data_IF_060087555195
#
_entry.id   IF_060087555195
#
_cell.length_a   1.000
_cell.length_b   1.000
_cell.length_c   1.000
_cell.angle_alpha   90.00
_cell.angle_beta   90.00
_cell.angle_gamma   90.00
#
_symmetry.space_group_name_H-M   'P 1'
#
loop_
_entity.id
_entity.type
_entity.pdbx_description
1 polymer ?
#
# COMPACT_ATOMS: atom_id res chain seq x y z
N UNK A 1 5.64 21.69 17.03
CA UNK A 1 5.18 21.36 15.59
C UNK A 1 3.52 21.58 16.58
N UNK A 2 2.77 22.64 15.98
CA UNK A 2 1.12 22.55 16.51
C UNK A 2 0.70 21.88 14.98
N UNK A 3 -0.28 21.44 15.47
CA UNK A 3 -1.15 20.73 14.52
C UNK A 3 -2.26 20.98 14.78
N UNK A 4 -3.37 22.07 13.71
CA UNK A 4 -4.59 21.90 13.52
C UNK A 4 -5.60 21.11 14.25
N UNK A 5 -5.55 20.11 13.40
CA UNK A 5 -6.07 18.55 13.11
C UNK A 5 -5.22 17.61 13.81
N UNK A 6 -6.05 16.16 14.35
CA UNK A 6 -5.18 15.24 15.12
C UNK A 6 -4.91 14.46 13.60
N UNK A 7 -3.39 14.30 13.64
CA UNK A 7 -2.85 13.20 12.75
C UNK A 7 -2.27 12.12 13.06
N UNK A 8 -2.37 10.80 11.89
CA UNK A 8 -2.26 9.77 12.41
C UNK A 8 -1.69 8.92 11.66
N UNK A 9 -0.14 8.20 11.81
CA UNK A 9 0.19 6.82 10.79
C UNK A 9 0.25 5.48 11.31
N UNK A 10 -0.24 4.81 10.81
CA UNK A 10 -0.55 3.46 11.21
C UNK A 10 0.28 2.21 10.32
N UNK A 11 1.46 1.86 10.81
CA UNK A 11 2.53 0.42 10.10
C UNK A 11 2.33 -0.51 9.95
N UNK A 12 2.26 -1.06 9.13
CA UNK A 12 2.62 -2.35 9.49
C UNK A 12 4.10 -3.30 9.03
N UNK A 13 4.18 -4.34 9.30
CA UNK A 13 5.88 -4.43 9.17
C UNK A 13 5.43 -5.51 8.51
N UNK A 14 6.01 -5.57 7.57
CA UNK A 14 5.83 -6.47 6.07
C UNK A 14 7.34 -7.71 6.11
N UNK A 15 7.15 -8.81 5.30
CA UNK A 15 8.05 -9.60 5.21
C UNK A 15 9.07 -9.15 3.92
N UNK A 16 10.25 -8.71 4.15
CA UNK A 16 10.94 -7.99 2.94
C UNK A 16 11.77 -8.74 2.13
N UNK A 17 10.94 -9.02 0.38
CA UNK A 17 11.70 -9.95 -0.22
C UNK A 17 13.50 -9.74 -0.16
N UNK A 18 14.02 -10.86 -1.12
CA UNK A 18 15.14 -11.33 -1.55
C UNK A 18 16.01 -10.16 -2.43
N UNK A 19 16.79 -10.49 -2.96
CA UNK A 19 17.22 -9.42 -4.44
C UNK A 19 16.27 -10.06 -5.62
N UNK A 20 16.52 -9.48 -6.91
CA UNK A 20 16.63 -9.49 -8.39
C UNK A 20 14.67 -10.15 -8.49
N UNK A 21 14.11 -11.04 -9.01
CA UNK A 21 13.33 -10.76 -9.13
C UNK A 21 11.83 -10.94 -8.35
N UNK A 22 12.50 -11.45 -7.55
CA UNK A 22 11.23 -11.85 -5.94
C UNK A 22 11.11 -10.58 -5.33
N UNK A 23 12.29 -9.45 -5.29
CA UNK A 23 12.10 -8.03 -4.61
C UNK A 23 10.90 -7.38 -5.74
N UNK A 24 11.37 -7.38 -7.13
CA UNK A 24 10.36 -6.82 -8.07
C UNK A 24 8.86 -7.28 -7.66
N UNK A 25 8.97 -8.49 -7.88
CA UNK A 25 7.76 -9.09 -7.92
C UNK A 25 7.05 -8.78 -6.65
N UNK A 26 7.51 -8.76 -5.46
CA UNK A 26 6.92 -8.25 -4.08
C UNK A 26 6.37 -6.28 -3.89
N UNK A 27 7.29 -6.14 -4.59
CA UNK A 27 7.13 -4.86 -4.72
C UNK A 27 5.89 -4.19 -5.36
N UNK A 28 5.81 -4.94 -6.35
CA UNK A 28 4.23 -5.00 -7.84
C UNK A 28 3.29 -5.00 -6.81
N UNK A 29 3.18 -6.53 -6.26
CA UNK A 29 2.28 -6.79 -5.02
C UNK A 29 1.72 -6.18 -3.85
N UNK A 30 2.35 -5.13 -3.44
CA UNK A 30 2.62 -4.91 -1.88
C UNK A 30 1.93 -3.28 -2.64
N UNK A 31 2.29 -2.74 -3.51
CA UNK A 31 1.68 -1.67 -4.79
C UNK A 31 0.65 -1.51 -4.42
N UNK A 32 -0.51 -2.89 -5.50
CA UNK A 32 -1.67 -3.73 -5.69
C UNK A 32 -2.52 -3.74 -4.22
N UNK A 33 -1.72 -4.65 -3.32
CA UNK A 33 -2.18 -4.75 -2.09
C UNK A 33 -2.93 -3.38 -1.15
N UNK A 34 -2.31 -2.61 -1.04
CA UNK A 34 -2.20 -1.33 -0.78
C UNK A 34 -2.62 -0.33 -1.61
N UNK A 35 -3.13 -0.19 -2.79
CA UNK A 35 -4.42 0.10 -3.92
C UNK A 35 -5.57 -0.18 -3.49
N UNK A 36 -5.57 -1.34 -3.05
CA UNK A 36 -6.91 -2.52 -2.90
C UNK A 36 -7.26 -2.29 -1.44
N UNK A 37 -6.59 -2.09 -0.92
CA UNK A 37 -7.06 -1.83 0.20
C UNK A 37 -6.89 -0.24 1.15
N UNK A 38 -6.47 0.92 0.42
CA UNK A 38 -6.35 2.00 1.00
C UNK A 38 -7.02 2.84 -0.08
N UNK A 39 -6.44 2.84 -1.17
CA UNK A 39 -6.82 3.42 -2.45
C UNK A 39 -7.98 4.26 -2.37
N UNK A 40 -8.08 5.19 -2.96
CA UNK A 40 -9.51 6.43 -3.04
C UNK A 40 -10.57 5.58 -3.52
N UNK A 41 -9.93 4.70 -4.16
CA UNK A 41 -11.31 3.90 -5.04
C UNK A 41 -12.54 2.64 -3.86
N UNK A 42 -11.41 2.54 -2.96
CA UNK A 42 -11.14 1.23 -2.15
C UNK A 42 -12.58 1.47 -1.50
N UNK A 43 -13.29 0.31 -0.74
CA UNK A 43 -14.82 -0.17 -0.41
C UNK A 43 -14.28 0.66 1.01
N UNK A 44 -13.01 0.69 1.76
CA UNK A 44 -12.93 1.40 2.86
C UNK A 44 -12.75 2.91 2.49
N UNK A 45 -12.02 2.75 2.05
CA UNK A 45 -11.79 4.81 1.77
C UNK A 45 -13.23 5.03 2.06
N UNK A 46 -13.76 4.78 1.10
CA UNK A 46 -15.11 5.36 0.70
C UNK A 46 -16.18 5.36 2.02
N UNK A 47 -16.15 4.51 2.66
CA UNK A 47 -16.63 3.74 3.80
C UNK A 47 -16.39 4.95 5.03
N UNK A 48 -14.91 4.95 5.00
CA UNK A 48 -14.17 5.66 6.06
C UNK A 48 -14.46 7.44 5.84
N UNK A 49 -14.55 7.91 4.65
CA UNK A 49 -14.62 9.05 4.39
C UNK A 49 -16.30 9.53 4.27
N UNK A 50 -17.18 8.57 4.13
CA UNK A 50 -18.41 8.52 4.28
C UNK A 50 -18.72 9.29 6.02
N UNK A 51 -18.43 8.19 6.47
CA UNK A 51 -18.08 8.16 8.50
C UNK A 51 -17.38 9.72 9.00
N UNK A 52 -16.82 10.23 7.76
CA UNK A 52 -16.05 11.46 8.54
C UNK A 52 -15.05 11.33 9.65
N UNK A 53 -14.80 10.18 9.23
CA UNK A 53 -13.51 9.57 10.40
C UNK A 53 -12.02 9.87 9.30
N UNK A 54 -11.98 9.97 7.99
CA UNK A 54 -11.14 10.84 7.61
C UNK A 54 -11.24 11.79 6.16
N UNK A 55 -10.27 12.35 5.92
CA UNK A 55 -10.54 13.20 4.75
C UNK A 55 -9.57 13.23 3.64
N UNK A 56 -9.43 14.14 2.33
CA UNK A 56 -8.81 13.82 1.60
C UNK A 56 -7.17 13.82 1.40
N UNK A 57 -6.88 14.12 2.72
CA UNK A 57 -5.17 13.42 3.63
C UNK A 57 -5.36 12.26 3.73
N UNK A 58 -5.98 11.40 3.79
CA UNK A 58 -5.46 10.08 3.81
C UNK A 58 -5.26 9.33 2.45
N UNK A 59 -3.70 8.45 3.05
CA UNK A 59 -3.65 7.80 2.58
C UNK A 59 -2.60 6.22 2.47
N UNK A 60 -1.60 5.98 1.36
CA UNK A 60 -0.64 4.96 2.28
C UNK A 60 0.21 4.68 1.24
N UNK A 61 1.53 3.90 1.46
CA UNK A 61 2.12 3.35 0.26
C UNK A 61 2.51 1.69 1.09
N UNK A 62 2.62 0.98 0.02
CA UNK A 62 3.88 0.16 0.47
C UNK A 62 5.53 0.43 0.32
N UNK A 63 6.30 0.14 0.88
CA UNK A 63 7.89 0.57 1.29
C UNK A 63 8.41 -0.47 1.16
N UNK A 64 9.82 -0.72 0.46
CA UNK A 64 10.42 -1.60 0.64
C UNK A 64 12.03 -1.24 0.18
N UNK A 65 12.89 -1.62 1.44
CA UNK A 65 14.50 -1.46 1.16
C UNK A 65 14.99 -2.90 1.60
N UNK A 66 16.23 -2.94 1.31
CA UNK A 66 17.24 -4.08 1.88
C UNK A 66 16.92 -4.55 3.02
N UNK A 67 16.23 -5.94 3.45
CA UNK A 67 15.70 -6.53 4.96
C UNK A 67 14.80 -5.83 5.36
N UNK A 68 14.06 -4.58 4.92
CA UNK A 68 12.87 -3.66 5.01
C UNK A 68 11.88 -3.81 4.67
N UNK A 69 10.51 -3.94 4.92
CA UNK A 69 9.38 -3.59 4.26
C UNK A 69 8.40 -3.49 5.13
N UNK A 70 7.78 -2.08 4.71
CA UNK A 70 6.18 -1.97 5.28
C UNK A 70 5.19 -1.20 4.57
N UNK A 71 3.88 -1.39 5.01
CA UNK A 71 2.71 -0.99 4.27
C UNK A 71 2.20 0.41 5.44
N UNK A 72 1.86 1.33 5.16
CA UNK A 72 1.64 2.22 6.05
C UNK A 72 0.30 3.47 5.48
N UNK A 73 -0.54 3.36 6.51
CA UNK A 73 -1.63 4.65 5.87
C UNK A 73 -1.58 5.44 7.10
N UNK A 74 -1.77 7.00 6.72
CA UNK A 74 -2.06 8.43 7.80
C UNK A 74 -2.70 9.24 6.98
N UNK A 75 -2.79 10.15 8.03
CA UNK A 75 -3.66 11.38 7.49
C UNK A 75 -4.17 11.82 8.78
N UNK A 76 -4.97 13.07 8.61
CA UNK A 76 -6.28 13.40 9.04
C UNK A 76 -7.13 12.69 10.36
N UNK A 77 -7.46 12.60 11.33
CA UNK A 77 -8.37 11.66 11.66
C UNK A 77 -8.85 11.90 13.26
N UNK A 78 -9.61 12.29 13.86
CA UNK A 78 -10.36 12.66 14.85
C UNK A 78 -10.04 11.55 15.59
N UNK A 79 -10.19 9.90 15.26
CA UNK A 79 -10.35 8.56 15.86
C UNK A 79 -9.09 8.01 15.20
N UNK A 80 -8.22 7.79 15.20
CA UNK A 80 -7.04 7.45 14.73
C UNK A 80 -6.82 5.62 15.17
N UNK A 81 -7.29 4.99 16.05
CA UNK A 81 -7.88 4.09 16.72
C UNK A 81 -8.79 3.50 15.68
N UNK A 82 -9.76 3.92 15.70
CA UNK A 82 -11.17 3.51 15.02
C UNK A 82 -10.82 3.11 13.27
N UNK A 83 -10.06 4.13 12.70
CA UNK A 83 -9.39 3.95 11.65
C UNK A 83 -8.73 2.45 11.39
N UNK A 84 -7.67 2.46 12.34
CA UNK A 84 -6.24 1.66 12.27
C UNK A 84 -7.03 0.05 12.44
N UNK A 85 -8.21 0.20 13.31
CA UNK A 85 -8.94 -1.34 13.49
C UNK A 85 -10.12 -1.68 12.12
N UNK A 86 -10.22 -0.39 11.54
CA UNK A 86 -11.28 -0.61 9.93
C UNK A 86 -10.21 -1.20 9.21
N UNK A 87 -8.64 -0.78 8.66
CA UNK A 87 -8.18 -1.20 7.93
C UNK A 87 -7.67 -2.88 8.42
N UNK A 88 -7.63 -2.92 9.99
CA UNK A 88 -7.23 -4.14 9.83
C UNK A 88 -8.53 -5.27 9.48
N UNK A 89 -9.66 -4.81 9.96
CA UNK A 89 -11.25 -5.79 9.83
C UNK A 89 -11.63 -6.01 8.04
N UNK A 90 -11.04 -4.72 7.21
CA UNK A 90 -11.09 -4.65 5.63
C UNK A 90 -10.12 -6.03 4.96
N UNK A 91 -8.81 -5.78 5.88
CA UNK A 91 -7.94 -6.72 5.33
C UNK A 91 -8.49 -8.23 5.77
N UNK A 92 -8.55 -8.20 6.88
CA UNK A 92 -9.82 -9.67 7.03
C UNK A 92 -10.67 -10.10 6.24
N UNK A 93 -11.18 -9.17 6.02
CA UNK A 93 -12.87 -9.47 5.46
C UNK A 93 -12.16 -9.79 3.66
N UNK A 94 -10.89 -9.26 3.05
CA UNK A 94 -10.78 -9.60 1.88
C UNK A 94 -10.41 -10.95 1.83
N UNK A 95 -9.38 -10.83 2.71
CA UNK A 95 -8.91 -12.34 3.07
C UNK A 95 -10.00 -13.58 3.37
N UNK A 96 -11.11 -13.49 3.36
CA UNK A 96 -12.16 -14.18 4.05
C UNK A 96 -13.03 -14.48 2.55
N UNK A 97 -13.57 -13.35 1.97
CA UNK A 97 -14.30 -13.08 1.56
C UNK A 97 -13.81 -13.24 -0.37
N UNK A 98 -12.22 -12.99 -0.71
CA UNK A 98 -11.82 -12.45 -1.48
C UNK A 98 -12.02 -11.01 -2.04
N UNK A 99 -10.77 -10.76 -2.92
CA UNK A 99 -11.30 -9.41 -3.99
C UNK A 99 -12.11 -9.56 -5.03
N UNK A 100 -13.07 -8.80 -5.18
CA UNK A 100 -13.87 -8.36 -6.34
C UNK A 100 -13.04 -8.82 -7.75
N UNK A 101 -13.43 -9.50 -8.73
CA UNK A 101 -12.69 -9.69 -9.84
C UNK A 101 -12.66 -8.03 -10.37
N UNK A 102 -13.78 -7.49 -10.87
CA UNK A 102 -13.68 -6.16 -11.59
C UNK A 102 -12.96 -5.07 -10.94
N UNK A 103 -13.27 -5.10 -9.30
CA UNK A 103 -12.48 -3.78 -8.83
C UNK A 103 -10.48 -4.81 -8.91
N UNK A 104 -10.27 -5.63 -8.61
CA UNK A 104 -9.01 -6.30 -9.24
C UNK A 104 -8.18 -5.76 -10.51
N UNK A 105 -9.18 -6.43 -11.33
CA UNK A 105 -9.14 -5.97 -13.00
C UNK A 105 -8.80 -4.08 -12.80
N UNK A 106 -9.57 -3.60 -12.39
CA UNK A 106 -9.15 -1.50 -12.49
C UNK A 106 -8.46 -1.39 -11.42
N UNK A 107 -7.83 -1.66 -10.65
CA UNK A 107 -6.47 -1.34 -10.10
C UNK A 107 -5.70 -1.89 -10.85
N UNK A 108 -5.35 -3.29 -10.47
CA UNK A 108 -4.01 -3.71 -11.41
C UNK A 108 -3.94 -2.74 -13.21
N UNK A 109 -4.61 -2.22 -13.75
CA UNK A 109 -4.76 -2.03 -15.41
C UNK A 109 -4.07 -0.60 -14.73
N UNK A 110 -4.72 0.04 -13.61
CA UNK A 110 -4.23 1.59 -13.09
C UNK A 110 -2.79 1.52 -13.12
N UNK A 111 -2.45 0.89 -12.15
CA UNK A 111 -1.18 0.47 -11.66
C UNK A 111 0.12 0.14 -12.84
N UNK A 112 -0.32 -0.76 -13.52
CA UNK A 112 0.25 -0.90 -14.82
C UNK A 112 0.05 0.20 -15.60
N UNK A 113 -0.80 0.82 -16.33
CA UNK A 113 -0.79 2.18 -16.94
C UNK A 113 -0.08 3.31 -16.02
N UNK A 114 -0.13 3.43 -15.05
CA UNK A 114 0.99 4.44 -14.26
C UNK A 114 2.61 4.29 -14.17
N UNK A 115 2.95 2.89 -14.25
CA UNK A 115 4.06 2.02 -14.45
C UNK A 115 4.76 2.93 -16.18
N UNK A 116 3.96 2.37 -16.88
CA UNK A 116 3.77 2.79 -18.32
C UNK A 116 4.17 4.36 -18.60
N UNK A 117 3.49 5.11 -18.02
CA UNK A 117 3.59 6.42 -17.92
C UNK A 117 4.87 7.41 -17.23
N UNK A 118 5.31 6.02 -16.38
CA UNK A 118 6.78 6.45 -15.45
C UNK A 118 7.83 6.18 -16.67
N UNK A 119 7.85 5.58 -17.71
CA UNK A 119 8.55 5.48 -18.88
C UNK A 119 9.04 7.18 -19.65
N UNK A 120 7.75 7.77 -19.41
CA UNK A 120 8.18 8.86 -20.47
C UNK A 120 8.97 10.14 -19.36
N UNK A 121 9.11 9.88 -18.60
CA UNK A 121 10.54 10.56 -17.67
C UNK A 121 11.87 10.10 -17.57
N UNK A 122 12.88 10.91 -17.99
CA UNK A 122 14.79 10.27 -18.08
C UNK A 122 14.73 10.13 -16.54
N UNK A 123 14.44 10.81 -15.91
CA UNK A 123 14.38 10.91 -14.58
C UNK A 123 14.35 9.91 -13.86
N UNK A 124 12.25 9.32 -14.03
CA UNK A 124 12.26 7.96 -13.20
C UNK A 124 13.02 6.83 -13.88
N UNK A 125 13.46 6.55 -15.27
CA UNK A 125 14.11 5.52 -15.87
C UNK A 125 15.28 5.47 -15.17
N UNK A 126 15.92 7.01 -15.15
CA UNK A 126 17.43 6.86 -14.62
C UNK A 126 17.20 6.09 -13.07
N UNK A 127 16.11 6.09 -12.41
CA UNK A 127 16.01 6.18 -10.74
C UNK A 127 15.84 4.60 -10.93
N UNK A 128 14.68 4.06 -12.06
CA UNK A 128 14.47 2.61 -11.81
C UNK A 128 15.38 1.95 -12.33
N UNK A 129 16.09 2.13 -12.91
CA UNK A 129 17.59 1.31 -14.12
C UNK A 129 18.57 1.51 -12.36
N UNK A 130 18.74 2.63 -11.83
CA UNK A 130 19.65 1.88 -10.46
C UNK A 130 19.38 1.65 -9.40
N UNK A 131 18.09 1.32 -9.08
CA UNK A 131 17.21 0.20 -8.26
C UNK A 131 17.58 -0.83 -8.52
N UNK A 132 16.80 -1.41 -10.13
CA UNK A 132 17.34 -2.56 -10.66
C UNK A 132 18.72 -3.13 -10.94
N UNK A 133 19.40 -2.45 -11.07
CA UNK A 133 21.54 -2.54 -10.60
C UNK A 133 21.26 -2.61 -9.04
N UNK A 134 21.16 -1.84 -7.74
CA UNK A 134 21.19 -2.54 -6.87
C UNK A 134 20.58 -3.59 -6.10
N UNK A 135 19.53 -3.98 -6.67
CA UNK A 135 18.77 -4.80 -6.31
C UNK A 135 18.86 -6.43 -7.29
N UNK A 136 19.20 -6.21 -8.03
CA UNK A 136 19.81 -7.24 -9.16
C UNK A 136 19.00 -7.71 -9.62
N UNK A 137 17.89 -7.15 -10.40
CA UNK A 137 16.54 -6.82 -11.49
C UNK A 137 16.61 -6.12 -12.60
N UNK A 138 16.21 -6.36 -13.93
CA UNK A 138 15.84 -5.57 -14.99
C UNK A 138 14.47 -4.63 -15.08
N UNK A 139 14.68 -3.64 -14.39
CA UNK A 139 12.87 -2.69 -14.54
C UNK A 139 12.20 -2.78 -15.60
N UNK A 140 13.03 -3.34 -16.65
CA UNK A 140 11.72 -3.55 -18.31
C UNK A 140 11.12 -4.78 -18.66
N UNK A 141 11.62 -6.01 -17.40
CA UNK A 141 10.74 -6.94 -17.06
C UNK A 141 9.26 -6.82 -16.52
N UNK A 142 9.14 -5.62 -15.85
CA UNK A 142 7.98 -5.40 -15.31
C UNK A 142 6.62 -5.92 -15.72
N UNK A 143 6.26 -5.98 -16.91
CA UNK A 143 5.02 -6.46 -17.82
C UNK A 143 4.95 -7.71 -17.21
N UNK A 144 6.02 -8.29 -17.85
CA UNK A 144 6.38 -10.21 -17.50
C UNK A 144 6.09 -9.97 -16.32
N UNK A 145 6.44 -9.51 -15.00
CA UNK A 145 6.20 -9.75 -13.21
C UNK A 145 4.58 -9.22 -13.19
N UNK A 146 4.42 -7.92 -13.42
CA UNK A 146 2.87 -8.32 -13.58
C UNK A 146 1.58 -8.80 -14.53
N UNK A 147 2.29 -9.65 -15.00
CA UNK A 147 1.24 -10.37 -16.04
C UNK A 147 1.16 -11.58 -15.31
N UNK A 148 2.63 -12.29 -14.25
CA UNK A 148 2.46 -13.38 -13.32
C UNK A 148 1.98 -13.13 -11.86
N UNK A 149 1.31 -11.84 -11.46
CA UNK A 149 0.47 -11.76 -10.17
C UNK A 149 -0.96 -11.95 -10.30
N UNK A 150 -1.12 -12.58 -9.72
CA UNK A 150 -2.50 -13.40 -9.38
C UNK A 150 -3.09 -12.48 -7.81
N UNK A 151 -4.32 -12.65 -7.85
CA UNK A 151 -5.21 -11.99 -6.56
C UNK A 151 -5.55 -12.98 -5.87
N UNK A 152 -4.58 -14.33 -5.56
CA UNK A 152 -4.45 -15.25 -4.60
C UNK A 152 -3.12 -14.55 -4.00
N UNK A 153 -1.89 -13.68 -4.96
CA UNK A 153 -0.65 -13.50 -4.25
C UNK A 153 -1.07 -11.96 -3.77
N UNK A 154 -1.93 -11.15 -3.87
CA UNK A 154 -2.23 -9.74 -3.29
C UNK A 154 -3.33 -10.53 -1.71
N UNK A 155 -4.39 -11.80 -1.81
CA UNK A 155 -4.53 -11.62 -0.45
C UNK A 155 -4.27 -12.72 0.32
N UNK A 156 -2.80 -13.34 -0.16
CA UNK A 156 -1.75 -13.75 1.08
C UNK A 156 -0.65 -12.82 1.29
N UNK A 157 -0.64 -12.05 0.67
CA UNK A 157 0.13 -10.51 1.10
C UNK A 157 -0.67 -9.68 2.27
N UNK A 158 -1.83 -9.81 2.14
CA UNK A 158 -2.90 -9.15 3.05
C UNK A 158 -2.67 -9.79 4.26
N UNK A 159 -3.24 -10.98 4.20
CA UNK A 159 -3.27 -12.17 5.04
C UNK A 159 -1.93 -12.43 6.07
N UNK A 160 -0.57 -12.06 5.34
CA UNK A 160 0.67 -12.36 6.11
C UNK A 160 1.08 -10.87 6.87
N UNK A 161 0.82 -9.86 6.29
CA UNK A 161 0.78 -8.52 7.16
C UNK A 161 0.22 -7.81 7.21
N UNK A 162 -0.95 -7.68 7.27
CA UNK A 162 -2.05 -6.90 7.60
C UNK A 162 -2.73 -7.28 8.76
N UNK A 163 -1.60 -7.37 10.36
CA UNK A 163 -2.18 -8.09 11.41
C UNK A 163 -2.13 -6.91 12.32
N UNK A 164 -2.50 -7.31 13.65
CA UNK A 164 -2.43 -6.33 15.12
C UNK A 164 -1.11 -6.50 15.79
N UNK A 165 -0.44 -7.84 15.72
CA UNK A 165 0.98 -7.84 16.00
C UNK A 165 1.87 -7.26 15.25
N UNK A 166 1.42 -6.69 13.94
CA UNK A 166 2.42 -6.20 13.29
C UNK A 166 2.42 -4.76 13.39
N UNK A 167 1.54 -4.36 13.84
CA UNK A 167 0.83 -2.88 13.51
C UNK A 167 1.36 -2.18 14.49
N UNK A 168 2.05 -0.78 13.99
CA UNK A 168 2.30 0.08 15.12
C UNK A 168 1.06 1.80 14.86
N UNK A 169 0.82 1.88 15.51
CA UNK A 169 0.20 3.44 15.39
C UNK A 169 0.91 4.57 16.41
N UNK A 170 1.13 5.43 15.34
CA UNK A 170 1.93 7.19 15.94
C UNK A 170 0.33 8.02 15.62
N UNK A 171 0.24 8.93 17.08
CA UNK A 171 -1.24 10.01 16.84
C UNK A 171 -0.01 11.31 17.19
N UNK A 172 -0.31 12.21 16.85
CA UNK A 172 -0.02 13.49 17.19
C UNK A 172 -1.13 14.22 17.21
N UNK A 173 -1.55 14.88 18.23
CA UNK A 173 -2.94 15.37 18.78
C UNK A 173 -2.20 17.22 19.16
N UNK A 174 -3.28 18.26 18.54
CA UNK A 174 -3.00 19.62 19.26
C UNK A 174 -3.06 19.52 20.89
N UNK A 175 -2.27 20.44 21.13
CA UNK A 175 -2.24 20.84 22.59
C UNK A 175 -3.70 21.25 23.04
N UNK A 176 -3.50 20.28 24.09
CA UNK A 176 -4.72 20.85 24.86
C UNK A 176 -4.56 22.19 25.36
N UNK A 177 -5.92 23.03 25.58
CA UNK A 177 -6.09 24.39 25.59
C UNK A 177 -5.96 24.90 27.06
#
# INVERSE_FOLDING_TARGET
MEVSCPQFLAGFKCRPAGEGEDYMRLAVIGDIACDILLGDSSPLYLRLYDQGLINTSFGGSFEMMPGIAYLYAGGDSKDARTVASEIQKEADRLVREGIDEAFYQQVTRAAFGSNLRGLNSFENIAVSLTEGYFHGYDPFRFPEVFDSITKEDVTAFLRDNIRAERMVLSEIVPPQA
#
